data_IF_530511542337
#
_entry.id   IF_530511542337
#
_cell.length_a   1.000
_cell.length_b   1.000
_cell.length_c   1.000
_cell.angle_alpha   90.00
_cell.angle_beta   90.00
_cell.angle_gamma   90.00
#
_symmetry.space_group_name_H-M   'P 1'
#
loop_
_entity.id
_entity.type
_entity.pdbx_description
1 polymer ?
2 polymer ?
3 non-polymer ?
4 water ?
#
loop_
_entity_poly.entity_id
_entity_poly.type
_entity_poly.pdbx_seq_one_letter_code
_entity_poly.pdbx_strand_id
1 'polyribonucleotide' 'GGGCGGCCUUCGGGCUAGACGGUGGGAGAGGCUUCGGCUGGUCCACCCGUGACGCUC' ?
#
# COMPACT_ATOMS: atom_id res chain seq x y z
N UNK B 4 -14.64 2.83 -6.20
CA UNK B 4 -13.58 2.14 -5.41
C UNK B 4 -14.06 1.77 -4.01
N UNK B 5 -15.18 2.34 -3.57
CA UNK B 5 -15.73 2.01 -2.25
C UNK B 5 -16.04 0.51 -2.29
N UNK B 6 -15.72 -0.09 -3.43
CA UNK B 6 -15.93 -1.51 -3.66
C UNK B 6 -14.56 -2.18 -3.60
N UNK B 7 -13.66 -1.72 -4.46
CA UNK B 7 -12.30 -2.24 -4.53
C UNK B 7 -11.49 -1.83 -3.30
N UNK B 8 -11.44 -0.54 -3.01
CA UNK B 8 -10.69 -0.08 -1.85
C UNK B 8 -11.16 -0.87 -0.65
N UNK B 9 -12.47 -0.90 -0.42
CA UNK B 9 -13.05 -1.60 0.71
C UNK B 9 -12.76 -3.11 0.72
N UNK B 10 -12.54 -3.69 -0.46
CA UNK B 10 -12.27 -5.13 -0.56
C UNK B 10 -10.95 -5.47 0.12
N UNK B 11 -9.93 -4.69 -0.21
CA UNK B 11 -8.59 -4.85 0.32
C UNK B 11 -8.55 -4.56 1.83
N UNK B 12 -9.42 -3.65 2.28
CA UNK B 12 -9.51 -3.30 3.70
C UNK B 12 -10.06 -4.52 4.44
N UNK B 13 -11.05 -5.18 3.84
CA UNK B 13 -11.63 -6.37 4.48
C UNK B 13 -10.56 -7.43 4.50
N UNK B 14 -9.72 -7.40 3.48
CA UNK B 14 -8.64 -8.34 3.30
C UNK B 14 -7.48 -8.13 4.28
N UNK B 15 -6.98 -6.90 4.40
CA UNK B 15 -5.85 -6.62 5.26
C UNK B 15 -6.16 -6.03 6.62
N UNK B 16 -7.42 -6.10 7.03
CA UNK B 16 -7.79 -5.57 8.33
C UNK B 16 -7.17 -6.47 9.41
N UNK B 17 -7.25 -6.05 10.67
CA UNK B 17 -6.71 -6.85 11.77
C UNK B 17 -7.86 -7.26 12.66
N UNK B 18 -9.04 -6.69 12.38
CA UNK B 18 -10.23 -6.96 13.14
C UNK B 18 -11.43 -6.32 12.46
N UNK B 19 -12.64 -6.82 12.74
CA UNK B 19 -13.87 -6.28 12.16
C UNK B 19 -14.00 -4.79 12.41
N UNK B 20 -13.70 -3.98 11.41
CA UNK B 20 -13.84 -2.53 11.57
C UNK B 20 -12.54 -1.75 11.50
N UNK B 21 -11.44 -2.44 11.23
CA UNK B 21 -10.15 -1.78 11.15
C UNK B 21 -9.99 -1.14 9.77
N UNK B 22 -9.56 0.12 9.75
CA UNK B 22 -9.38 0.83 8.51
C UNK B 22 -8.14 1.68 8.52
N UNK B 23 -7.47 1.74 9.66
CA UNK B 23 -6.28 2.57 9.74
C UNK B 23 -4.98 1.87 10.10
N UNK B 24 -5.05 0.61 10.52
CA UNK B 24 -3.84 -0.13 10.90
C UNK B 24 -2.74 -0.01 9.87
N UNK B 25 -1.53 -0.30 10.27
CA UNK B 25 -0.39 -0.24 9.37
C UNK B 25 -0.57 -1.22 8.22
N UNK B 26 -1.36 -2.27 8.43
CA UNK B 26 -1.60 -3.27 7.39
C UNK B 26 -2.49 -2.69 6.32
N UNK B 27 -3.70 -2.31 6.71
CA UNK B 27 -4.66 -1.73 5.78
C UNK B 27 -4.01 -0.57 5.02
N UNK B 28 -3.30 0.30 5.73
CA UNK B 28 -2.64 1.44 5.10
C UNK B 28 -1.67 1.00 4.01
N UNK B 29 -0.88 -0.02 4.30
CA UNK B 29 0.09 -0.52 3.34
C UNK B 29 -0.61 -1.19 2.17
N UNK B 30 -1.67 -1.94 2.47
CA UNK B 30 -2.42 -2.63 1.45
C UNK B 30 -2.95 -1.61 0.46
N UNK B 31 -3.44 -0.49 0.97
CA UNK B 31 -3.98 0.58 0.12
C UNK B 31 -2.89 1.31 -0.66
N UNK B 32 -1.80 1.68 0.01
CA UNK B 32 -0.71 2.34 -0.70
C UNK B 32 -0.35 1.40 -1.85
N UNK B 33 -0.06 0.16 -1.48
CA UNK B 33 0.27 -0.88 -2.46
C UNK B 33 -0.71 -0.76 -3.62
N UNK B 34 -1.97 -1.11 -3.39
CA UNK B 34 -2.99 -1.03 -4.43
C UNK B 34 -2.91 0.26 -5.22
N UNK B 35 -2.69 1.38 -4.53
CA UNK B 35 -2.61 2.65 -5.23
C UNK B 35 -1.36 2.83 -6.07
N UNK B 36 -0.25 2.32 -5.57
CA UNK B 36 1.03 2.41 -6.29
C UNK B 36 1.04 1.56 -7.54
N UNK B 37 0.18 0.54 -7.59
CA UNK B 37 0.09 -0.34 -8.75
C UNK B 37 -0.79 0.27 -9.83
N UNK B 38 -2.00 0.69 -9.44
CA UNK B 38 -2.94 1.30 -10.38
C UNK B 38 -2.37 2.55 -11.08
N UNK B 39 -1.28 3.13 -10.55
CA UNK B 39 -0.68 4.32 -11.15
C UNK B 39 0.43 3.95 -12.12
N UNK B 40 1.20 2.92 -11.79
CA UNK B 40 2.27 2.45 -12.65
C UNK B 40 1.59 2.00 -13.93
N UNK B 41 0.56 1.17 -13.75
CA UNK B 41 -0.19 0.67 -14.89
C UNK B 41 -0.64 1.86 -15.72
N UNK B 42 -0.96 2.97 -15.06
CA UNK B 42 -1.39 4.19 -15.74
C UNK B 42 -0.25 4.80 -16.53
N UNK B 43 0.84 5.09 -15.81
CA UNK B 43 2.01 5.70 -16.41
C UNK B 43 2.43 4.98 -17.69
N UNK B 44 2.12 3.70 -17.81
CA UNK B 44 2.45 2.93 -19.01
C UNK B 44 1.75 3.54 -20.22
N UNK B 45 0.43 3.69 -20.10
CA UNK B 45 -0.39 4.26 -21.17
C UNK B 45 0.02 5.68 -21.46
N UNK B 46 0.10 6.49 -20.41
CA UNK B 46 0.47 7.90 -20.50
C UNK B 46 1.84 8.14 -19.95
N UNK B 47 2.86 7.67 -20.66
CA UNK B 47 4.23 7.81 -20.21
C UNK B 47 4.77 9.23 -20.33
N UNK B 48 3.96 10.14 -20.87
CA UNK B 48 4.38 11.53 -21.01
C UNK B 48 4.24 12.21 -19.64
N UNK B 49 3.26 11.73 -18.88
CA UNK B 49 2.94 12.23 -17.53
C UNK B 49 4.13 12.06 -16.59
N UNK B 50 4.91 13.11 -16.41
CA UNK B 50 6.07 13.03 -15.53
C UNK B 50 5.63 13.57 -14.19
N UNK B 51 4.57 14.36 -14.25
CA UNK B 51 3.97 14.99 -13.10
C UNK B 51 3.36 13.93 -12.20
N UNK B 52 2.40 13.18 -12.73
CA UNK B 52 1.76 12.12 -11.97
C UNK B 52 2.78 11.14 -11.45
N UNK B 53 3.95 11.10 -12.09
CA UNK B 53 4.99 10.19 -11.66
C UNK B 53 5.43 10.55 -10.24
N UNK B 54 5.56 11.85 -10.00
CA UNK B 54 5.96 12.37 -8.71
C UNK B 54 5.20 11.65 -7.62
N UNK B 55 3.87 11.75 -7.69
CA UNK B 55 3.01 11.11 -6.72
C UNK B 55 3.51 9.73 -6.39
N UNK B 56 3.78 8.94 -7.42
CA UNK B 56 4.25 7.58 -7.21
C UNK B 56 5.48 7.57 -6.32
N UNK B 57 6.44 8.44 -6.64
CA UNK B 57 7.66 8.52 -5.87
C UNK B 57 7.36 8.59 -4.38
N UNK B 58 6.38 9.43 -4.03
CA UNK B 58 5.96 9.62 -2.65
C UNK B 58 5.37 8.37 -1.99
N UNK B 59 4.26 7.88 -2.53
CA UNK B 59 3.60 6.68 -2.00
C UNK B 59 4.58 5.53 -1.81
N UNK B 60 5.56 5.44 -2.69
CA UNK B 60 6.54 4.38 -2.57
C UNK B 60 7.35 4.64 -1.30
N UNK B 61 7.70 5.90 -1.07
CA UNK B 61 8.45 6.25 0.11
C UNK B 61 7.58 6.15 1.34
N UNK B 62 6.38 6.72 1.27
CA UNK B 62 5.43 6.67 2.38
C UNK B 62 5.24 5.22 2.83
N UNK B 63 5.16 4.31 1.87
CA UNK B 63 4.96 2.92 2.20
C UNK B 63 6.21 2.31 2.84
N UNK B 64 7.39 2.68 2.34
CA UNK B 64 8.61 2.15 2.89
C UNK B 64 8.74 2.59 4.35
N UNK B 65 8.34 3.83 4.63
CA UNK B 65 8.41 4.40 5.98
C UNK B 65 7.45 3.71 6.97
N UNK B 66 6.23 3.41 6.53
CA UNK B 66 5.28 2.72 7.39
C UNK B 66 5.92 1.37 7.69
N UNK B 67 6.36 0.67 6.64
CA UNK B 67 6.98 -0.65 6.79
C UNK B 67 8.18 -0.60 7.73
N UNK B 68 8.99 0.46 7.61
CA UNK B 68 10.16 0.65 8.46
C UNK B 68 9.63 0.60 9.90
N UNK B 69 8.59 1.39 10.14
CA UNK B 69 7.94 1.48 11.44
C UNK B 69 7.50 0.14 11.96
N UNK B 70 6.81 -0.62 11.12
CA UNK B 70 6.30 -1.94 11.48
C UNK B 70 7.42 -2.95 11.74
N UNK B 71 8.37 -2.98 10.80
CA UNK B 71 9.51 -3.90 10.89
C UNK B 71 10.16 -3.76 12.25
N UNK B 72 10.53 -2.53 12.57
CA UNK B 72 11.17 -2.23 13.83
C UNK B 72 10.13 -2.00 14.93
N UNK B 73 8.97 -2.65 14.81
CA UNK B 73 7.94 -2.49 15.83
C UNK B 73 7.29 -3.82 16.19
N UNK B 74 7.02 -4.64 15.18
CA UNK B 74 6.40 -5.95 15.37
C UNK B 74 6.67 -6.81 14.14
N UNK B 75 7.89 -7.36 14.02
CA UNK B 75 8.34 -8.20 12.91
C UNK B 75 7.33 -9.27 12.53
N UNK B 76 6.77 -9.92 13.54
CA UNK B 76 5.78 -10.96 13.30
C UNK B 76 4.76 -10.39 12.33
N UNK B 77 4.15 -9.28 12.74
CA UNK B 77 3.15 -8.62 11.92
C UNK B 77 3.82 -8.20 10.62
N UNK B 78 5.08 -7.79 10.70
CA UNK B 78 5.80 -7.34 9.52
C UNK B 78 5.97 -8.45 8.49
N UNK B 79 6.78 -9.46 8.83
CA UNK B 79 7.07 -10.58 7.93
C UNK B 79 5.84 -11.08 7.19
N UNK B 80 4.72 -11.22 7.91
CA UNK B 80 3.50 -11.70 7.30
C UNK B 80 3.01 -10.76 6.21
N UNK B 81 2.99 -9.46 6.53
CA UNK B 81 2.52 -8.46 5.59
C UNK B 81 3.38 -8.35 4.32
N UNK B 82 4.67 -8.61 4.45
CA UNK B 82 5.59 -8.54 3.32
C UNK B 82 5.53 -9.77 2.44
N UNK B 83 5.27 -10.92 3.05
CA UNK B 83 5.17 -12.17 2.31
C UNK B 83 3.71 -12.38 1.93
N UNK B 84 2.88 -11.40 2.30
CA UNK B 84 1.47 -11.41 1.99
C UNK B 84 1.30 -10.42 0.85
N UNK B 85 2.41 -10.05 0.24
CA UNK B 85 2.40 -9.11 -0.88
C UNK B 85 3.72 -9.15 -1.69
N UNK B 86 4.83 -8.80 -1.06
CA UNK B 86 6.12 -8.79 -1.74
C UNK B 86 6.95 -7.63 -1.21
N UNK B 87 8.14 -7.40 -1.78
CA UNK B 87 8.98 -6.28 -1.33
C UNK B 87 10.28 -6.10 -2.13
X LIG C 1 1.91 19.34 -7.87
X LIG C 1 3.35 19.12 -7.68
X LIG C 1 1.35 19.91 -6.63
X LIG C 1 1.69 20.29 -8.98
X LIG C 1 1.26 18.04 -8.16
#
# INVERSE_FOLDING_TARGET
>B
MPICKEEKQKVIQEFARFPGDTGSTEVQVALLTLRINRLSEHLKVHKKDHHSHRGLLMMVGQRRRLLRYLQREDPERYRALIEKLGI
>C hetero
1 SO4 S O1 O2 O3 O4
#
